data_IF_827169114783
#
_entry.id   IF_827169114783
#
_cell.length_a   1.000
_cell.length_b   1.000
_cell.length_c   1.000
_cell.angle_alpha   90.00
_cell.angle_beta   90.00
_cell.angle_gamma   90.00
#
_symmetry.space_group_name_H-M   'P 1'
#
loop_
_entity.id
_entity.type
_entity.pdbx_description
1 polymer ?
#
# COMPACT_ATOMS: atom_id res chain seq x y z
N UNK A 1 40.46 25.44 11.23
CA UNK A 1 39.17 24.80 11.63
C UNK A 1 38.81 23.74 11.00
N UNK A 2 38.71 22.61 11.84
CA UNK A 2 38.54 21.26 11.10
C UNK A 2 36.94 21.32 11.42
N UNK A 3 36.67 20.72 10.01
CA UNK A 3 35.31 20.88 8.97
C UNK A 3 34.86 19.20 9.20
N UNK A 4 33.79 19.20 10.22
CA UNK A 4 33.80 17.63 10.27
C UNK A 4 32.75 17.21 8.98
N UNK A 5 33.20 16.41 8.03
CA UNK A 5 32.64 15.63 7.37
C UNK A 5 31.40 14.79 7.48
N UNK A 6 30.26 14.29 7.42
CA UNK A 6 29.20 13.65 7.44
C UNK A 6 29.58 12.76 6.42
N UNK A 7 29.73 11.10 5.88
CA UNK A 7 29.13 10.62 5.18
C UNK A 7 28.20 9.58 5.26
N UNK A 8 27.04 9.79 4.43
CA UNK A 8 25.74 8.92 3.99
C UNK A 8 26.03 8.18 2.85
N UNK A 9 25.85 6.99 3.63
CA UNK A 9 25.30 5.47 2.63
C UNK A 9 23.98 5.21 2.13
N UNK A 10 23.31 5.27 0.72
CA UNK A 10 22.26 4.92 1.04
C UNK A 10 22.14 3.06 -0.07
N UNK A 11 21.42 2.43 0.58
CA UNK A 11 20.87 0.77 0.26
C UNK A 11 19.63 1.26 -0.96
N UNK A 12 19.54 1.06 -2.05
CA UNK A 12 18.20 0.76 -2.84
C UNK A 12 18.03 -0.79 -2.98
N UNK A 13 16.74 -1.57 -1.98
CA UNK A 13 16.42 -2.78 -2.18
C UNK A 13 15.46 -2.55 -3.11
N UNK A 14 15.46 -3.00 -4.55
CA UNK A 14 14.33 -3.21 -5.42
C UNK A 14 14.31 -4.97 -5.20
N UNK A 15 12.99 -5.28 -5.43
CA UNK A 15 12.36 -6.57 -5.76
C UNK A 15 12.53 -7.68 -6.55
N UNK A 16 13.31 -7.11 -8.00
CA UNK A 16 13.73 -7.64 -9.10
C UNK A 16 15.34 -7.65 -8.82
N UNK A 17 15.47 -8.96 -8.82
CA UNK A 17 16.99 -9.32 -8.85
C UNK A 17 17.56 -8.63 -10.23
N UNK A 18 18.79 -7.98 -10.17
CA UNK A 18 19.66 -7.15 -11.20
C UNK A 18 19.30 -5.53 -11.55
N UNK A 19 19.21 -5.00 -10.49
CA UNK A 19 20.30 -3.75 -10.13
C UNK A 19 20.24 -2.69 -8.47
N UNK A 20 21.06 -3.14 -8.16
CA UNK A 20 21.32 -2.63 -7.09
C UNK A 20 22.47 -1.10 -7.43
N UNK A 21 21.88 -0.01 -7.45
CA UNK A 21 22.71 1.32 -7.57
C UNK A 21 23.08 1.91 -6.11
N UNK A 22 24.13 1.79 -5.82
CA UNK A 22 24.30 2.70 -4.83
C UNK A 22 24.58 4.12 -4.83
N UNK A 23 24.43 4.79 -3.93
CA UNK A 23 24.53 6.16 -3.65
C UNK A 23 25.02 7.12 -3.14
N UNK A 24 26.04 7.86 -3.26
CA UNK A 24 26.84 8.25 -1.72
C UNK A 24 26.70 10.23 -2.05
N UNK A 25 26.22 10.48 -1.00
CA UNK A 25 25.97 11.90 -0.73
C UNK A 25 27.09 12.23 0.63
N UNK A 26 27.33 13.71 0.27
CA UNK A 26 28.13 14.02 1.09
C UNK A 26 27.82 15.75 2.31
N UNK A 27 28.13 16.33 2.76
CA UNK A 27 27.34 17.22 3.54
C UNK A 27 28.41 18.04 4.16
N UNK A 28 28.67 19.11 4.47
CA UNK A 28 29.74 20.08 5.24
C UNK A 28 28.24 20.94 6.30
N UNK A 29 28.70 21.11 7.06
CA UNK A 29 27.90 21.57 8.82
C UNK A 29 27.33 23.04 7.89
N UNK A 30 25.98 23.00 7.69
CA UNK A 30 25.60 24.32 7.21
C UNK A 30 24.85 24.07 5.39
N UNK A 31 25.14 23.36 4.92
CA UNK A 31 24.98 23.61 2.84
C UNK A 31 23.88 22.22 3.16
N UNK A 32 23.53 22.48 1.68
CA UNK A 32 22.82 21.59 1.27
C UNK A 32 23.34 19.67 0.78
N UNK A 33 22.50 18.83 0.49
CA UNK A 33 23.24 17.58 0.24
C UNK A 33 23.91 17.59 -1.06
N UNK A 34 24.93 16.99 -1.50
CA UNK A 34 25.18 17.00 -3.04
C UNK A 34 25.37 15.78 -3.14
N UNK A 35 24.75 15.28 -4.13
CA UNK A 35 24.82 13.98 -4.93
C UNK A 35 26.86 13.81 -5.17
N UNK A 36 27.48 12.60 -5.09
CA UNK A 36 28.82 12.21 -5.27
C UNK A 36 28.50 11.06 -6.49
N UNK A 37 28.22 11.54 -8.08
CA UNK A 37 28.49 10.03 -8.90
C UNK A 37 29.71 9.61 -9.00
N UNK A 38 29.73 8.42 -8.42
CA UNK A 38 30.83 7.19 -8.81
C UNK A 38 30.35 6.24 -9.77
N UNK A 39 30.67 6.63 -11.11
CA UNK A 39 30.51 5.74 -12.52
C UNK A 39 30.94 4.38 -12.06
N UNK A 40 29.45 3.34 -12.28
CA UNK A 40 30.30 2.08 -12.14
C UNK A 40 29.12 1.77 -13.81
N UNK A 41 29.52 1.17 -14.56
CA UNK A 41 29.04 0.93 -16.01
C UNK A 41 28.06 0.67 -15.55
N UNK A 42 26.50 0.45 -16.19
CA UNK A 42 25.89 0.20 -15.77
C UNK A 42 24.24 1.49 -16.16
N UNK A 43 23.37 0.94 -17.32
CA UNK A 43 22.30 1.94 -17.50
C UNK A 43 21.04 1.93 -16.31
N UNK A 44 20.92 2.94 -16.33
CA UNK A 44 18.86 3.04 -15.70
C UNK A 44 18.74 2.40 -14.22
N UNK A 45 18.57 2.99 -13.51
CA UNK A 45 18.01 2.62 -12.22
C UNK A 45 16.65 4.06 -11.66
N UNK A 46 15.39 3.35 -11.61
CA UNK A 46 14.12 4.63 -10.92
C UNK A 46 14.03 4.20 -8.98
N UNK A 47 14.23 5.37 -8.37
CA UNK A 47 14.07 5.56 -7.05
C UNK A 47 12.99 4.87 -6.28
N UNK A 48 13.49 4.30 -5.37
CA UNK A 48 12.88 4.10 -3.65
C UNK A 48 14.05 3.71 -2.76
N UNK A 49 13.89 5.13 -1.95
CA UNK A 49 15.10 5.60 -1.28
C UNK A 49 15.07 5.22 0.33
N UNK A 50 15.18 4.67 0.97
CA UNK A 50 15.07 4.48 2.77
C UNK A 50 16.66 5.36 3.49
N UNK A 51 16.56 6.07 4.08
CA UNK A 51 17.96 6.76 4.68
C UNK A 51 18.10 6.19 5.97
N UNK A 52 20.03 6.04 6.07
CA UNK A 52 20.43 5.01 7.04
C UNK A 52 21.57 6.13 7.62
N UNK A 53 21.45 6.87 8.18
CA UNK A 53 22.55 7.88 9.05
C UNK A 53 23.78 6.67 9.95
N UNK A 54 25.11 6.43 9.29
CA UNK A 54 26.07 5.97 9.98
C UNK A 54 26.74 6.82 10.59
N UNK A 55 27.18 6.46 12.05
CA UNK A 55 27.81 7.41 12.55
C UNK A 55 29.49 7.11 12.07
N UNK A 56 30.27 7.77 11.56
CA UNK A 56 32.13 7.95 11.14
C UNK A 56 32.85 8.37 12.14
N UNK A 57 33.32 7.78 13.10
CA UNK A 57 34.37 7.82 13.96
C UNK A 57 34.98 9.09 14.78
N UNK A 58 35.52 9.83 14.98
CA UNK A 58 35.51 11.41 14.92
C UNK A 58 37.31 11.57 14.63
N UNK A 59 37.97 10.58 14.28
CA UNK A 59 39.48 10.77 14.06
C UNK A 59 39.50 9.91 12.38
N UNK A 60 39.28 9.88 11.62
CA UNK A 60 39.41 9.05 10.46
C UNK A 60 39.60 9.72 9.23
N UNK A 61 40.66 10.50 8.42
CA UNK A 61 40.67 10.89 7.14
C UNK A 61 40.57 9.57 6.48
N UNK A 62 39.22 9.48 5.40
CA UNK A 62 39.12 8.98 4.35
C UNK A 62 39.89 9.28 3.15
N UNK A 63 40.95 8.19 2.55
CA UNK A 63 42.19 8.60 1.78
C UNK A 63 41.83 7.83 0.53
N UNK A 64 40.82 6.90 0.55
CA UNK A 64 40.68 5.75 -0.12
C UNK A 64 38.89 5.25 -0.25
N UNK A 65 38.12 5.32 -0.82
CA UNK A 65 36.57 5.01 -0.50
C UNK A 65 36.60 3.34 -0.98
N UNK A 66 37.59 2.37 -1.13
CA UNK A 66 37.22 1.02 -1.52
C UNK A 66 37.35 0.12 -0.61
N UNK A 67 38.02 0.47 0.45
CA UNK A 67 38.40 -0.64 1.72
C UNK A 67 36.89 -0.26 2.41
N UNK A 68 36.64 0.77 2.86
CA UNK A 68 35.78 1.01 3.58
C UNK A 68 34.80 0.32 3.50
N UNK A 69 34.39 -0.34 1.75
CA UNK A 69 32.75 -0.93 1.06
C UNK A 69 33.05 -1.86 1.67
N UNK A 70 34.16 -2.74 1.47
CA UNK A 70 34.33 -4.51 1.62
C UNK A 70 33.95 -4.75 3.39
N UNK A 71 34.53 -4.24 4.32
CA UNK A 71 33.84 -4.15 5.58
C UNK A 71 32.76 -3.84 6.08
N UNK A 72 31.93 -2.38 5.47
CA UNK A 72 30.13 -2.96 5.07
C UNK A 72 29.65 -3.51 4.72
N UNK A 73 30.30 -4.25 3.95
CA UNK A 73 29.59 -5.55 2.35
C UNK A 73 29.20 -6.72 3.69
N UNK A 74 30.93 -6.91 4.26
CA UNK A 74 30.42 -8.26 5.34
C UNK A 74 30.01 -7.95 6.16
N UNK A 75 29.35 -6.50 7.05
CA UNK A 75 28.83 -6.52 8.71
C UNK A 75 27.33 -6.46 8.03
N UNK A 76 26.52 -6.16 7.14
CA UNK A 76 25.57 -6.33 6.49
C UNK A 76 25.34 -7.62 5.94
N UNK A 77 26.27 -8.45 5.68
CA UNK A 77 26.02 -10.05 5.27
C UNK A 77 25.37 -10.80 6.77
N UNK A 78 26.16 -10.14 7.48
CA UNK A 78 26.17 -11.03 8.72
C UNK A 78 25.05 -11.08 9.73
N UNK A 79 24.42 -9.94 9.30
CA UNK A 79 22.86 -9.29 10.43
C UNK A 79 21.78 -9.90 9.52
N UNK A 80 21.98 -10.32 8.34
CA UNK A 80 20.75 -11.09 7.39
C UNK A 80 20.94 -12.49 7.24
N UNK A 81 21.79 -13.30 7.83
CA UNK A 81 21.90 -14.62 8.33
C UNK A 81 21.46 -14.67 9.32
N UNK A 82 21.91 -13.78 10.70
CA UNK A 82 20.57 -14.40 11.98
C UNK A 82 19.72 -14.55 11.77
N UNK A 83 18.82 -13.68 10.93
CA UNK A 83 17.39 -14.17 10.83
C UNK A 83 16.55 -15.18 10.05
N UNK A 84 17.76 -16.39 9.94
CA UNK A 84 17.15 -17.38 9.26
C UNK A 84 17.01 -19.06 9.65
N UNK A 85 17.33 -18.71 11.43
CA UNK A 85 17.48 -20.14 12.08
C UNK A 85 16.84 -20.34 13.07
N UNK A 86 15.42 -21.77 12.98
CA UNK A 86 14.49 -21.81 13.75
C UNK A 86 15.20 -22.46 15.20
N UNK A 87 14.79 -21.32 16.25
CA UNK A 87 15.09 -22.33 17.67
C UNK A 87 13.96 -23.23 18.24
N UNK A 88 14.40 -24.44 17.86
CA UNK A 88 14.00 -25.72 18.93
C UNK A 88 13.98 -25.57 20.15
N UNK A 89 13.15 -25.32 21.50
CA UNK A 89 12.80 -25.58 22.25
C UNK A 89 12.82 -26.99 22.83
N UNK A 90 13.75 -27.56 23.30
CA UNK A 90 13.61 -29.41 23.88
C UNK A 90 12.75 -29.35 25.01
N UNK A 91 12.26 -30.41 24.94
CA UNK A 91 11.42 -30.82 26.19
C UNK A 91 12.59 -31.41 27.21
N UNK A 92 12.38 -30.88 28.62
CA UNK A 92 11.90 -31.26 29.96
C UNK A 92 12.41 -30.13 31.19
N UNK A 93 11.25 -30.38 31.71
CA UNK A 93 11.23 -30.22 33.15
C UNK A 93 11.87 -28.93 33.92
N UNK A 94 10.32 -27.96 34.19
CA UNK A 94 10.25 -27.24 35.31
C UNK A 94 9.30 -27.29 35.85
N UNK A 95 9.17 -28.27 36.62
CA UNK A 95 7.54 -28.32 37.46
C UNK A 95 7.81 -26.85 38.26
N UNK A 96 6.74 -26.25 38.02
CA UNK A 96 5.86 -24.69 38.68
C UNK A 96 4.29 -24.86 38.49
N UNK A 97 3.79 -25.13 39.15
CA UNK A 97 2.28 -24.50 38.83
C UNK A 97 1.95 -23.61 38.60
N UNK A 98 2.01 -23.13 37.32
CA UNK A 98 1.38 -21.57 36.76
C UNK A 98 -0.09 -21.55 37.41
N UNK A 99 -0.34 -20.75 38.13
CA UNK A 99 -1.64 -20.49 38.52
C UNK A 99 -1.88 -19.84 37.40
N UNK A 100 -3.17 -20.35 36.46
CA UNK A 100 -4.18 -19.84 35.27
C UNK A 100 -4.66 -19.27 35.96
N UNK A 101 -4.36 -17.37 35.45
CA UNK A 101 -5.59 -16.22 35.81
C UNK A 101 -6.64 -16.66 35.79
N UNK A 102 -7.34 -16.58 36.30
CA UNK A 102 -9.08 -15.62 36.02
C UNK A 102 -9.49 -14.99 34.34
N UNK A 103 -9.90 -16.34 33.20
CA UNK A 103 -10.82 -15.79 32.38
C UNK A 103 -11.29 -14.87 32.63
N UNK A 104 -11.50 -14.00 33.11
CA UNK A 104 -12.97 -12.92 33.82
C UNK A 104 -11.93 -11.39 33.56
N UNK A 105 -11.35 -11.10 32.50
CA UNK A 105 -11.66 -9.66 32.16
C UNK A 105 -10.45 -9.47 30.33
N UNK A 106 -11.07 -9.86 29.67
CA UNK A 106 -11.00 -9.81 28.34
C UNK A 106 -11.08 -8.14 27.96
N UNK A 107 -10.97 -6.92 28.82
CA UNK A 107 -11.39 -6.02 28.29
C UNK A 107 -11.02 -5.09 27.53
N UNK A 108 -11.10 -5.08 26.26
CA UNK A 108 -10.49 -4.17 25.38
C UNK A 108 -9.32 -3.68 25.38
N UNK A 109 -8.38 -4.25 24.67
CA UNK A 109 -7.14 -3.99 24.02
C UNK A 109 -7.42 -2.95 22.52
N UNK A 110 -8.74 -2.65 21.97
CA UNK A 110 -8.84 -2.23 20.68
C UNK A 110 -8.76 -0.49 20.70
N UNK A 111 -9.12 0.07 21.76
CA UNK A 111 -9.47 1.35 22.30
C UNK A 111 -8.99 2.59 21.47
N UNK A 112 -7.40 1.86 21.57
CA UNK A 112 -6.82 3.43 21.01
C UNK A 112 -6.96 3.84 19.54
N UNK A 113 -7.63 2.90 18.28
CA UNK A 113 -7.90 3.13 17.13
C UNK A 113 -9.65 3.68 17.07
N UNK A 114 -10.07 3.08 17.92
CA UNK A 114 -11.50 3.74 17.89
C UNK A 114 -11.51 5.44 18.28
N UNK A 115 -10.72 6.17 19.02
CA UNK A 115 -10.54 7.22 19.59
C UNK A 115 -9.88 8.36 18.73
N UNK A 116 -9.01 7.76 17.64
CA UNK A 116 -8.16 8.04 16.85
C UNK A 116 -8.48 8.36 15.60
N UNK A 117 -8.56 9.67 14.76
CA UNK A 117 -8.46 10.09 13.46
C UNK A 117 -7.22 10.11 12.85
N UNK A 118 -6.83 9.68 11.96
CA UNK A 118 -5.81 9.08 10.83
C UNK A 118 -5.52 10.40 9.48
N UNK A 119 -4.88 11.34 9.96
CA UNK A 119 -5.07 12.56 9.01
C UNK A 119 -3.95 12.52 7.95
N UNK A 120 -2.80 12.30 8.83
CA UNK A 120 -1.87 12.83 7.95
C UNK A 120 -1.13 11.21 6.65
N UNK A 121 -0.54 10.95 5.84
CA UNK A 121 -0.29 9.68 5.46
C UNK A 121 0.79 9.40 6.13
N UNK A 122 1.84 9.45 7.47
CA UNK A 122 2.36 8.75 8.00
C UNK A 122 1.57 8.03 9.14
N UNK A 123 0.23 8.84 9.72
CA UNK A 123 -1.13 8.23 10.48
C UNK A 123 -1.33 6.89 10.21
N UNK A 124 -1.80 7.40 8.68
CA UNK A 124 -2.73 6.50 7.75
C UNK A 124 -1.73 5.00 8.11
N UNK A 125 -0.59 5.21 7.09
CA UNK A 125 0.46 3.92 7.59
C UNK A 125 0.70 3.27 8.28
N UNK A 126 0.56 4.14 9.59
CA UNK A 126 0.75 3.16 11.08
C UNK A 126 -0.78 2.61 11.20
N UNK A 127 -2.30 2.73 10.53
CA UNK A 127 -3.07 2.18 10.74
C UNK A 127 -2.86 1.27 10.11
N UNK A 128 -2.37 1.21 9.00
CA UNK A 128 -2.51 -0.28 8.55
C UNK A 128 -1.17 -1.32 8.83
N UNK A 129 -0.40 -0.59 9.54
CA UNK A 129 0.41 -1.73 10.01
C UNK A 129 0.27 -2.20 11.69
N UNK A 130 -0.80 -1.55 12.50
CA UNK A 130 -1.14 -1.96 13.22
C UNK A 130 -2.39 -3.03 12.97
N UNK A 131 -2.89 -3.00 12.37
CA UNK A 131 -4.02 -3.63 11.16
C UNK A 131 -3.33 -5.42 10.72
N UNK A 132 -1.89 -5.03 10.49
CA UNK A 132 -1.03 -6.27 9.79
C UNK A 132 -1.82 -6.25 8.04
N UNK A 133 -1.94 -5.23 8.00
CA UNK A 133 -1.95 -4.92 6.39
C UNK A 133 -1.01 -4.34 5.51
N UNK A 134 -0.47 -4.42 4.52
CA UNK A 134 0.61 -3.82 3.95
C UNK A 134 -0.16 -2.60 3.37
N UNK A 135 0.20 -1.41 3.28
CA UNK A 135 -0.20 -0.56 2.49
C UNK A 135 0.27 -0.91 1.00
N UNK A 136 -0.28 -0.85 0.10
CA UNK A 136 -0.39 -0.47 -1.14
C UNK A 136 -1.27 0.08 -1.96
N UNK A 137 -1.28 1.26 -2.72
CA UNK A 137 -1.80 2.43 -3.64
C UNK A 137 -1.34 1.93 -5.05
N UNK A 138 -2.01 0.68 -5.12
CA UNK A 138 -2.00 0.72 -6.76
C UNK A 138 -2.64 -0.90 -6.90
N UNK A 139 -2.22 -1.05 -8.40
CA UNK A 139 -2.40 -2.23 -8.47
C UNK A 139 -1.13 -3.30 -8.55
N UNK A 140 -1.17 -4.45 -7.96
CA UNK A 140 0.09 -5.18 -8.13
C UNK A 140 -0.50 -7.02 -8.78
N UNK A 141 0.01 -7.35 -9.55
CA UNK A 141 -0.25 -8.20 -10.64
C UNK A 141 0.34 -9.66 -9.85
N UNK A 142 -0.31 -10.37 -9.24
CA UNK A 142 -0.13 -11.77 -9.07
C UNK A 142 -0.26 -13.25 -9.72
N UNK A 143 -1.44 -12.74 -10.32
CA UNK A 143 -1.82 -13.98 -11.52
C UNK A 143 -0.90 -13.73 -12.84
N UNK A 144 0.61 -13.57 -13.24
CA UNK A 144 1.05 -13.60 -13.81
C UNK A 144 0.81 -13.72 -15.32
N UNK A 145 -0.07 -14.67 -15.92
CA UNK A 145 -0.33 -15.38 -17.14
C UNK A 145 -1.11 -14.20 -17.87
N UNK A 146 -1.77 -12.85 -16.48
CA UNK A 146 -2.42 -11.32 -16.98
C UNK A 146 -1.56 -11.48 -17.71
N UNK A 147 -0.50 -10.82 -17.66
CA UNK A 147 0.35 -9.90 -17.93
C UNK A 147 1.11 -9.93 -19.71
N UNK A 148 0.74 -11.39 -20.46
CA UNK A 148 0.91 -11.31 -21.71
C UNK A 148 -0.56 -11.39 -22.41
N UNK A 149 -1.19 -10.64 -21.82
CA UNK A 149 -2.65 -10.15 -22.25
C UNK A 149 -2.98 -9.05 -22.61
N UNK A 150 -3.20 -8.79 -24.54
CA UNK A 150 -4.09 -7.19 -24.20
C UNK A 150 -4.97 -7.27 -24.07
N UNK A 151 -5.39 -6.60 -23.06
CA UNK A 151 -7.27 -6.28 -22.35
C UNK A 151 -7.41 -5.22 -23.12
N UNK A 152 -6.76 -4.49 -24.33
CA UNK A 152 -7.57 -4.15 -25.59
C UNK A 152 -8.22 -4.27 -25.82
N UNK A 153 -8.36 -5.73 -26.44
CA UNK A 153 -8.87 -6.66 -27.07
C UNK A 153 -9.77 -7.28 -26.47
N UNK A 154 -10.01 -7.25 -25.16
CA UNK A 154 -10.71 -8.26 -24.11
C UNK A 154 -12.13 -7.18 -24.07
N UNK A 155 -13.13 -8.18 -24.14
CA UNK A 155 -14.91 -8.58 -24.24
C UNK A 155 -15.33 -6.69 -23.27
N UNK A 156 -14.81 -7.27 -22.30
CA UNK A 156 -14.93 -5.88 -21.83
C UNK A 156 -14.45 -4.52 -22.07
N UNK A 157 -13.31 -4.36 -22.69
CA UNK A 157 -12.62 -3.06 -23.50
C UNK A 157 -13.49 -2.94 -24.85
N UNK A 158 -13.59 -3.85 -25.74
CA UNK A 158 -14.48 -3.58 -26.91
C UNK A 158 -16.07 -3.90 -27.10
N UNK A 159 -16.67 -3.64 -25.53
CA UNK A 159 -18.19 -3.56 -25.45
C UNK A 159 -18.18 -1.80 -25.87
N UNK A 160 -17.24 -0.91 -25.32
CA UNK A 160 -17.72 0.18 -25.10
C UNK A 160 -16.25 0.85 -25.05
N UNK A 161 -15.46 0.56 -26.52
CA UNK A 161 -13.94 1.34 -26.49
C UNK A 161 -13.75 2.59 -26.07
N UNK A 162 -14.91 3.96 -26.84
CA UNK A 162 -14.36 5.33 -26.80
C UNK A 162 -14.57 5.67 -25.53
N UNK A 163 -15.67 4.82 -24.77
CA UNK A 163 -15.75 5.47 -23.10
C UNK A 163 -14.34 5.09 -22.35
N UNK A 164 -13.71 3.85 -22.80
CA UNK A 164 -12.17 3.68 -22.15
C UNK A 164 -11.35 4.81 -22.50
N UNK A 165 -11.38 4.86 -23.68
CA UNK A 165 -10.44 5.97 -24.36
C UNK A 165 -10.70 7.29 -23.73
N UNK A 166 -12.21 7.53 -23.51
CA UNK A 166 -12.02 8.54 -22.56
C UNK A 166 -11.66 8.93 -21.19
N UNK A 167 -11.76 7.70 -20.54
CA UNK A 167 -11.70 7.66 -19.28
C UNK A 167 -10.25 7.43 -18.99
N UNK A 168 -8.98 6.54 -19.71
CA UNK A 168 -8.14 6.55 -20.06
C UNK A 168 -7.30 8.25 -20.29
N UNK A 169 -7.78 9.08 -21.22
CA UNK A 169 -7.61 10.67 -21.12
C UNK A 169 -7.62 11.04 -20.10
N UNK A 170 -8.41 10.82 -19.58
CA UNK A 170 -9.26 11.89 -18.50
C UNK A 170 -8.29 11.33 -17.14
N UNK A 171 -8.00 10.32 -16.45
CA UNK A 171 -7.37 9.64 -15.26
C UNK A 171 -5.83 9.16 -15.45
N UNK A 172 -5.49 9.20 -16.66
CA UNK A 172 -4.05 7.95 -16.50
C UNK A 172 -2.88 8.78 -15.93
N UNK A 173 -2.90 10.16 -16.50
CA UNK A 173 -1.80 10.77 -15.41
C UNK A 173 -2.58 10.43 -13.74
N UNK A 174 -3.03 10.66 -13.40
CA UNK A 174 -3.31 9.95 -12.03
C UNK A 174 -3.27 9.25 -11.59
N UNK A 175 -3.74 7.83 -12.42
CA UNK A 175 -3.04 5.98 -11.98
C UNK A 175 -2.05 6.65 -12.03
N UNK A 176 -0.97 6.96 -13.17
CA UNK A 176 0.39 6.95 -13.29
C UNK A 176 1.26 7.44 -12.04
N UNK A 177 0.15 8.51 -11.41
CA UNK A 177 1.39 9.20 -10.41
C UNK A 177 0.71 8.55 -9.52
N UNK A 178 -0.44 7.65 -9.52
CA UNK A 178 -1.10 7.03 -8.09
C UNK A 178 -2.03 7.87 -7.37
N UNK A 179 -2.56 8.68 -7.62
CA UNK A 179 -2.81 9.90 -6.89
C UNK A 179 -3.96 9.13 -5.95
N UNK A 180 -3.75 10.18 -4.86
CA UNK A 180 -5.12 9.84 -3.65
C UNK A 180 -5.39 11.21 -3.34
N UNK A 181 -6.53 11.54 -3.20
CA UNK A 181 -7.26 12.24 -2.51
C UNK A 181 -6.73 12.62 -1.13
N UNK A 182 -6.56 13.73 -0.48
CA UNK A 182 -6.62 14.03 0.79
C UNK A 182 -7.70 13.57 1.52
N UNK A 183 -7.23 12.88 2.95
CA UNK A 183 -8.32 12.13 3.11
C UNK A 183 -8.00 11.46 4.92
N UNK A 184 -9.05 11.38 5.81
CA UNK A 184 -8.68 10.78 6.83
C UNK A 184 -9.25 9.59 6.97
N UNK A 185 -8.53 8.38 7.94
CA UNK A 185 -9.89 7.30 8.44
C UNK A 185 -10.21 7.73 9.67
N UNK A 186 -11.34 7.58 10.09
CA UNK A 186 -12.25 7.96 11.21
C UNK A 186 -13.36 6.34 11.54
N UNK A 187 -12.95 6.59 13.27
CA UNK A 187 -13.77 4.95 13.68
C UNK A 187 -15.35 5.45 13.56
N UNK A 188 -16.30 4.51 13.18
CA UNK A 188 -17.81 4.98 13.21
C UNK A 188 -18.58 4.18 13.76
N UNK A 189 -17.78 3.23 14.87
CA UNK A 189 -18.59 2.39 15.88
C UNK A 189 -18.17 0.81 15.50
N UNK A 190 -18.57 -0.27 16.37
CA UNK A 190 -18.20 -1.34 16.59
C UNK A 190 -18.86 -2.08 15.18
N UNK A 191 -20.32 -1.63 14.92
CA UNK A 191 -21.29 -2.38 13.83
C UNK A 191 -20.71 -2.05 12.06
N UNK A 192 -20.09 -0.63 12.41
CA UNK A 192 -19.38 -0.43 10.81
C UNK A 192 -17.95 -0.46 10.86
N UNK A 193 -17.14 -0.41 11.60
CA UNK A 193 -15.67 -0.18 12.02
C UNK A 193 -15.03 1.29 11.40
N UNK A 194 -14.50 1.18 10.84
CA UNK A 194 -13.30 2.75 10.04
C UNK A 194 -14.05 3.21 8.97
N UNK A 195 -13.78 4.30 8.80
CA UNK A 195 -14.82 4.87 7.36
C UNK A 195 -13.35 6.06 6.80
N UNK A 196 -13.55 6.29 5.72
CA UNK A 196 -12.82 7.10 5.02
C UNK A 196 -13.58 8.60 4.88
N UNK A 197 -13.21 9.85 4.83
CA UNK A 197 -13.43 11.10 5.12
C UNK A 197 -12.37 12.37 3.99
N UNK A 198 -13.41 12.89 3.18
CA UNK A 198 -12.24 14.11 2.34
C UNK A 198 -11.79 14.91 3.99
N UNK A 199 -10.57 15.22 3.27
CA UNK A 199 -9.82 16.37 4.18
C UNK A 199 -9.68 17.31 3.05
N UNK A 200 -10.09 17.44 1.55
CA UNK A 200 -9.99 18.63 0.89
C UNK A 200 -11.89 18.62 -0.16
N UNK A 201 -12.08 19.58 -0.70
CA UNK A 201 -12.74 20.05 -1.61
C UNK A 201 -12.69 19.30 -3.11
N UNK A 202 -13.74 18.05 -3.41
CA UNK A 202 -13.72 17.75 -4.39
C UNK A 202 -14.41 17.56 -5.73
N UNK A 203 -14.30 18.44 -6.52
CA UNK A 203 -15.43 18.64 -7.58
C UNK A 203 -16.41 17.02 -8.09
N UNK A 204 -17.40 17.00 -8.79
CA UNK A 204 -17.82 15.83 -9.52
C UNK A 204 -17.17 15.35 -10.94
N UNK A 205 -16.90 14.41 -11.24
CA UNK A 205 -15.92 13.70 -12.40
C UNK A 205 -14.52 13.70 -11.69
N UNK A 206 -14.05 14.18 -10.27
CA UNK A 206 -12.64 14.54 -9.57
C UNK A 206 -12.02 13.16 -9.32
N UNK A 207 -10.90 13.06 -9.72
CA UNK A 207 -10.35 11.56 -9.08
C UNK A 207 -10.01 11.37 -7.65
N UNK A 208 -10.33 10.36 -7.23
CA UNK A 208 -10.32 10.17 -5.60
C UNK A 208 -9.27 9.13 -5.66
N UNK A 209 -8.72 7.79 -5.96
CA UNK A 209 -7.73 7.30 -6.30
C UNK A 209 -7.67 5.66 -6.59
N UNK A 210 -6.74 5.35 -6.86
CA UNK A 210 -6.85 3.94 -7.70
C UNK A 210 -7.57 3.00 -6.07
N UNK A 211 -8.08 2.44 -6.25
CA UNK A 211 -8.51 0.72 -4.81
C UNK A 211 -7.18 -0.11 -5.22
N UNK A 212 -6.21 -0.24 -4.17
CA UNK A 212 -5.14 -0.40 -4.35
C UNK A 212 -5.31 -2.33 -3.81
N UNK A 213 -4.67 -2.86 -4.04
CA UNK A 213 -4.87 -4.34 -3.89
C UNK A 213 -4.55 -5.28 -5.34
N UNK A 214 -4.23 -6.66 -4.53
CA UNK A 214 -4.12 -7.87 -5.53
C UNK A 214 -4.77 -8.30 -6.31
N UNK A 215 -4.10 -8.56 -8.05
CA UNK A 215 -4.81 -9.00 -9.02
C UNK A 215 -4.29 -10.65 -8.54
N UNK A 216 -5.64 -11.57 -8.47
CA UNK A 216 -5.42 -13.19 -8.39
C UNK A 216 -6.27 -13.32 -9.05
N UNK A 217 -6.05 -15.14 -8.64
CA UNK A 217 -7.53 -16.01 -9.40
C UNK A 217 -8.54 -15.83 -7.83
N UNK A 218 -9.67 -15.50 -8.61
CA UNK A 218 -10.80 -15.91 -7.35
C UNK A 218 -10.73 -17.09 -6.77
N UNK A 219 -10.36 -17.72 -7.21
CA UNK A 219 -10.57 -19.20 -6.22
C UNK A 219 -9.45 -19.00 -5.15
N UNK A 220 -8.07 -18.06 -5.11
CA UNK A 220 -7.36 -18.11 -4.20
C UNK A 220 -7.65 -16.92 -3.11
N UNK A 221 -8.83 -16.08 -3.30
CA UNK A 221 -9.60 -15.22 -2.36
C UNK A 221 -10.36 -15.92 -1.62
N UNK A 222 -9.86 -15.79 -0.37
CA UNK A 222 -10.24 -16.56 1.10
C UNK A 222 -11.16 -15.57 1.23
N UNK A 223 -11.37 -14.35 1.57
CA UNK A 223 -12.81 -13.64 1.80
C UNK A 223 -12.90 -12.52 0.89
N UNK A 224 -14.20 -12.16 0.11
CA UNK A 224 -14.66 -11.09 -0.75
C UNK A 224 -15.41 -9.67 -0.25
N UNK A 225 -15.22 -9.78 1.50
CA UNK A 225 -15.26 -8.48 1.53
C UNK A 225 -14.52 -6.98 1.13
N UNK A 226 -13.26 -7.39 0.74
CA UNK A 226 -12.11 -6.54 0.33
C UNK A 226 -12.09 -6.55 -1.36
N UNK A 227 -12.86 -7.26 -2.16
CA UNK A 227 -12.59 -7.84 -3.00
C UNK A 227 -13.40 -7.20 -4.68
N UNK A 228 -12.98 -6.41 -5.49
CA UNK A 228 -13.73 -5.95 -6.79
C UNK A 228 -13.61 -7.41 -7.50
N UNK A 229 -14.78 -7.31 -8.91
CA UNK A 229 -14.43 -8.47 -9.70
C UNK A 229 -13.59 -7.68 -10.64
N UNK A 230 -12.50 -8.30 -11.36
CA UNK A 230 -11.53 -7.74 -12.11
C UNK A 230 -11.77 -8.11 -13.71
N UNK A 231 -11.69 -7.39 -14.59
CA UNK A 231 -12.33 -7.79 -15.73
C UNK A 231 -11.43 -8.59 -16.79
N UNK A 232 -10.96 -9.41 -16.01
CA UNK A 232 -10.08 -10.49 -17.20
C UNK A 232 -10.85 -11.66 -16.43
N UNK A 233 -10.31 -12.92 -16.98
CA UNK A 233 -10.33 -14.41 -16.76
C UNK A 233 -8.94 -15.33 -17.04
N UNK A 234 -8.85 -16.21 -16.07
CA UNK A 234 -7.35 -16.61 -16.59
C UNK A 234 -7.80 -17.83 -16.95
N UNK A 235 -6.32 -18.56 -17.65
CA UNK A 235 -6.19 -19.39 -19.00
C UNK A 235 -7.06 -20.56 -19.04
N UNK A 236 -7.98 -20.97 -17.68
CA UNK A 236 -8.94 -21.68 -17.60
C UNK A 236 -10.34 -21.57 -17.68
N UNK A 237 -10.34 -19.94 -17.91
CA UNK A 237 -11.75 -19.47 -17.58
C UNK A 237 -12.93 -18.80 -16.24
N UNK A 238 -11.43 -18.90 -15.48
CA UNK A 238 -11.94 -18.74 -13.81
C UNK A 238 -12.13 -17.25 -13.83
N UNK A 239 -12.74 -16.97 -12.84
CA UNK A 239 -12.95 -15.30 -12.52
C UNK A 239 -11.55 -14.77 -12.14
N UNK A 240 -11.40 -14.02 -12.50
CA UNK A 240 -10.09 -13.00 -11.51
C UNK A 240 -10.59 -11.74 -10.54
N UNK A 241 -10.29 -11.75 -9.41
CA UNK A 241 -10.39 -10.56 -8.81
C UNK A 241 -8.96 -9.50 -7.77
N UNK A 242 -9.55 -8.51 -7.94
CA UNK A 242 -8.53 -7.53 -7.02
C UNK A 242 -9.12 -7.57 -5.58
N UNK A 243 -8.17 -8.08 -4.76
CA UNK A 243 -8.23 -8.41 -3.45
C UNK A 243 -7.35 -7.21 -2.86
N UNK A 244 -8.00 -6.77 -1.86
CA UNK A 244 -7.43 -5.91 -0.82
C UNK A 244 -7.36 -6.11 0.54
N UNK A 245 -7.25 -7.39 0.62
CA UNK A 245 -7.48 -7.94 2.21
C UNK A 245 -6.19 -7.73 3.13
N UNK A 246 -4.82 -8.12 2.44
CA UNK A 246 -3.69 -8.28 3.08
C UNK A 246 -2.88 -7.17 2.22
N UNK A 247 -3.37 -6.84 0.96
CA UNK A 247 -2.12 -5.71 0.59
C UNK A 247 -3.62 -4.41 0.21
N UNK A 248 -3.76 -3.31 0.50
CA UNK A 248 -4.23 -2.34 0.00
C UNK A 248 -4.23 -1.18 0.52
N UNK A 249 -4.77 0.10 0.05
CA UNK A 249 -4.84 1.19 0.62
C UNK A 249 -5.78 1.79 1.12
N UNK A 250 -6.19 2.94 1.65
CA UNK A 250 -7.46 3.44 2.17
C UNK A 250 -9.07 3.68 2.04
N UNK A 251 -8.73 3.06 0.64
CA UNK A 251 -9.78 2.84 -0.33
C UNK A 251 -10.54 1.94 0.05
N UNK A 252 -10.05 0.89 0.52
CA UNK A 252 -10.64 -0.39 0.76
C UNK A 252 -11.33 -0.58 2.15
N UNK A 253 -11.35 0.98 3.15
CA UNK A 253 -12.07 0.77 3.96
C UNK A 253 -13.64 2.44 3.50
N UNK A 254 -13.56 2.61 2.44
CA UNK A 254 -14.37 3.52 1.90
C UNK A 254 -15.85 2.61 2.21
N UNK A 255 -16.58 2.91 2.89
CA UNK A 255 -18.04 2.07 2.79
C UNK A 255 -18.74 2.47 2.18
N UNK A 256 -20.03 1.40 2.42
CA UNK A 256 -21.25 1.25 1.14
C UNK A 256 -22.16 2.56 1.50
N UNK A 257 -23.05 2.85 0.98
CA UNK A 257 -23.76 4.05 1.03
C UNK A 257 -25.19 3.86 0.34
N UNK A 258 -26.48 4.95 1.34
CA UNK A 258 -27.95 4.78 0.05
C UNK A 258 -27.92 6.13 -1.09
N UNK A 259 -26.51 6.95 -0.37
CA UNK A 259 -26.45 8.24 -1.37
C UNK A 259 -24.95 8.10 -1.76
N UNK A 260 -24.44 7.29 -1.93
CA UNK A 260 -23.11 7.38 -2.45
C UNK A 260 -22.22 8.19 -3.40
N UNK A 261 -20.95 9.15 -2.92
CA UNK A 261 -20.51 10.20 -3.23
C UNK A 261 -19.38 9.91 -4.48
N UNK A 262 -19.23 8.63 -4.81
CA UNK A 262 -18.11 8.24 -5.28
C UNK A 262 -18.79 7.25 -6.02
N UNK A 263 -18.27 6.70 -7.31
CA UNK A 263 -18.45 5.83 -8.34
C UNK A 263 -17.19 5.01 -8.75
N UNK A 264 -17.20 3.51 -8.91
CA UNK A 264 -16.38 2.81 -9.18
C UNK A 264 -16.08 2.53 -10.61
N UNK A 265 -15.15 2.86 -11.36
CA UNK A 265 -14.65 2.88 -12.60
C UNK A 265 -13.52 2.13 -12.87
N UNK A 266 -13.64 1.24 -14.22
CA UNK A 266 -12.41 0.22 -14.44
C UNK A 266 -11.64 0.97 -15.77
N UNK A 267 -10.75 1.32 -15.68
CA UNK A 267 -10.01 2.21 -16.25
C UNK A 267 -8.80 1.33 -16.45
N UNK A 268 -8.26 1.00 -17.94
CA UNK A 268 -7.00 0.93 -18.56
C UNK A 268 -6.05 1.96 -18.33
N UNK A 269 -4.98 1.66 -18.00
CA UNK A 269 -3.71 2.40 -17.68
C UNK A 269 -3.11 2.02 -19.64
N UNK A 270 -2.26 3.29 -19.39
CA UNK A 270 -1.52 3.21 -19.91
C UNK A 270 -0.02 2.11 -19.89
N UNK A 271 -0.43 1.51 -18.23
CA UNK A 271 0.23 0.51 -18.59
C UNK A 271 0.18 -1.00 -19.38
N UNK A 272 -1.28 -0.99 -19.88
CA UNK A 272 -1.98 -1.63 -20.31
C UNK A 272 -2.66 -2.88 -19.12
N UNK A 273 -3.34 -2.56 -18.36
CA UNK A 273 -4.02 -3.51 -17.22
C UNK A 273 -5.05 -2.34 -16.80
N UNK A 274 -5.87 -3.11 -16.12
CA UNK A 274 -7.49 -2.38 -15.69
C UNK A 274 -7.28 -1.69 -14.09
N UNK A 275 -7.38 -0.72 -14.27
CA UNK A 275 -7.26 -0.47 -12.66
C UNK A 275 -8.65 -0.06 -11.85
N UNK A 276 -8.78 -0.58 -11.13
CA UNK A 276 -10.40 0.01 -10.40
C UNK A 276 -10.04 1.08 -9.18
N UNK A 277 -10.70 2.50 -10.31
CA UNK A 277 -10.69 3.62 -9.83
C UNK A 277 -11.71 4.30 -8.95
N UNK A 278 -11.92 5.32 -8.16
CA UNK A 278 -12.83 5.99 -7.25
C UNK A 278 -13.00 7.07 -8.06
N UNK A 279 -13.50 7.68 -8.31
CA UNK A 279 -14.08 9.22 -9.32
C UNK A 279 -15.31 9.77 -8.19
N UNK A 280 -15.02 10.75 -7.98
CA UNK A 280 -16.48 11.69 -7.52
C UNK A 280 -17.54 11.78 -8.72
N UNK A 281 -19.03 10.75 -7.84
CA UNK A 281 -20.03 10.83 -8.33
C UNK A 281 -20.71 12.45 -8.50
N UNK A 282 -20.23 13.06 -7.43
CA UNK A 282 -21.27 14.36 -7.01
C UNK A 282 -19.88 15.11 -6.84
N UNK A 283 -20.13 16.59 -6.24
CA UNK A 283 -19.10 17.39 -5.43
C UNK A 283 -19.12 16.87 -4.33
N UNK A 284 -17.77 16.39 -3.70
CA UNK A 284 -17.50 16.31 -2.59
C UNK A 284 -16.80 17.39 -1.66
N UNK A 285 -17.39 17.65 -0.34
CA UNK A 285 -16.80 18.78 0.69
C UNK A 285 -15.72 18.31 1.82
N UNK A 286 -15.04 19.04 1.88
CA UNK A 286 -14.38 18.32 2.98
C UNK A 286 -15.32 17.88 4.40
N UNK A 287 -14.63 16.96 4.70
CA UNK A 287 -15.30 16.89 5.89
C UNK A 287 -16.60 15.32 5.66
N UNK A 288 -16.41 15.12 4.24
CA UNK A 288 -17.84 14.43 4.25
C UNK A 288 -16.81 13.27 3.97
N UNK A 289 -17.84 12.17 4.37
CA UNK A 289 -17.38 10.58 4.56
C UNK A 289 -17.39 10.15 2.88
N UNK A 290 -16.44 9.38 2.22
CA UNK A 290 -16.69 8.66 0.77
C UNK A 290 -17.20 7.80 1.12
N UNK A 291 -17.86 7.38 0.07
CA UNK A 291 -19.19 6.56 -0.10
C UNK A 291 -19.45 5.73 -1.62
N UNK A 292 -19.09 4.50 -1.63
CA UNK A 292 -19.62 3.92 -2.87
C UNK A 292 -20.48 2.96 -2.74
N UNK A 293 -20.89 2.35 -3.85
CA UNK A 293 -21.78 1.18 -4.31
C UNK A 293 -21.14 0.09 -3.88
N UNK A 294 -21.50 -1.14 -3.37
CA UNK A 294 -20.77 -2.78 -2.81
C UNK A 294 -21.43 -2.99 -4.33
N UNK A 295 -22.31 -2.79 -4.44
CA UNK A 295 -24.00 -3.42 -5.51
C UNK A 295 -24.48 -4.75 -4.97
N UNK A 296 -25.23 -5.31 -5.37
CA UNK A 296 -26.61 -5.84 -5.08
C UNK A 296 -25.95 -7.15 -4.70
N UNK A 297 -25.10 -7.90 -5.19
CA UNK A 297 -24.65 -9.38 -5.42
C UNK A 297 -23.28 -9.54 -4.20
N UNK A 298 -22.97 -8.02 -3.39
CA UNK A 298 -22.30 -8.56 -2.54
C UNK A 298 -23.25 -8.27 -1.18
N UNK A 299 -24.53 -7.87 -1.28
CA UNK A 299 -25.24 -8.16 0.19
C UNK A 299 -26.47 -9.36 -0.44
N UNK A 300 -26.81 -9.65 -1.47
CA UNK A 300 -27.20 -10.82 -1.19
C UNK A 300 -26.77 -11.57 -0.86
N UNK A 301 -25.62 -12.10 -0.27
CA UNK A 301 -24.54 -13.22 0.17
C UNK A 301 -24.72 -12.51 2.20
N UNK A 302 -25.12 -11.52 2.56
CA UNK A 302 -25.24 -11.07 3.79
C UNK A 302 -26.52 -11.25 4.39
N UNK A 303 -26.04 -11.25 5.67
CA UNK A 303 -27.55 -11.30 6.58
C UNK A 303 -28.29 -9.71 7.02
N UNK A 304 -27.70 -8.64 6.47
CA UNK A 304 -27.86 -7.20 7.09
C UNK A 304 -27.34 -6.62 5.77
N UNK A 305 -28.25 -5.11 5.76
CA UNK A 305 -27.42 -4.18 4.64
C UNK A 305 -26.83 -3.18 5.90
N UNK A 306 -26.04 -2.36 4.64
CA UNK A 306 -25.38 -1.33 5.35
C UNK A 306 -26.23 -0.23 5.50
N UNK A 307 -27.13 -0.33 5.09
CA UNK A 307 -28.29 1.06 4.93
C UNK A 307 -29.29 0.34 6.37
N UNK A 308 -28.90 -0.49 7.12
CA UNK A 308 -29.98 -1.14 8.26
C UNK A 308 -28.93 0.00 9.00
N UNK A 309 -27.72 -0.03 9.17
CA UNK A 309 -26.68 0.26 10.37
C UNK A 309 -25.87 1.65 10.55
N UNK A 310 -26.27 2.35 8.98
CA UNK A 310 -26.35 3.46 8.86
C UNK A 310 -27.21 4.75 9.30
N UNK A 311 -28.63 3.91 9.67
CA UNK A 311 -29.79 4.59 9.83
C UNK A 311 -29.61 4.68 11.38
N UNK A 312 -29.05 4.13 11.96
CA UNK A 312 -29.13 3.56 13.69
C UNK A 312 -28.36 4.59 14.64
N UNK A 313 -27.31 5.49 13.73
CA UNK A 313 -26.51 6.46 14.19
C UNK A 313 -27.25 7.68 14.01
#
# INVERSE_FOLDING_TARGET
MKIKKHLIVLFGLSALAAACGIYFYTKNKGQEFERVDIAMDGDDVTDSSFLLEIPVGEDELIDEPVGLLDELFEQSADILLDLSEPQLIGEDEVNGELQVPDLESSQHLFHPLEKTVFSTPEERLEFFAHQGIEYLNATEVEYAPLLDYNLQESEKYMSEPQEHLRLTDLYDDDITLQSLMPMSIRWLGEEIGHGVFAEDDLPKGGFVGIYGGVVKDRNLVGSKDYAWAYPAETLEGDRISLDAREKGNELRLVNDGKDPNCVVKYILGSDGLWHVCYIAEKNIKKGDQLLVSYGPGYWDTRKYKYQELAAMQ
#
